data_IF_513397301416
#
_entry.id   IF_513397301416
#
_cell.length_a   1.000
_cell.length_b   1.000
_cell.length_c   1.000
_cell.angle_alpha   90.00
_cell.angle_beta   90.00
_cell.angle_gamma   90.00
#
_symmetry.space_group_name_H-M   'P 1'
#
loop_
_entity.id
_entity.type
_entity.pdbx_description
1 polymer ?
#
# COMPACT_ATOMS: atom_id res chain seq x y z
N UNK A 1 -43.09 -13.81 -54.41
CA UNK A 1 -43.36 -12.30 -53.48
C UNK A 1 -42.19 -12.73 -52.11
N UNK A 2 -41.42 -13.35 -51.93
CA UNK A 2 -40.59 -13.75 -50.49
C UNK A 2 -38.93 -14.05 -50.78
N UNK A 3 -38.61 -13.09 -51.39
CA UNK A 3 -36.92 -13.15 -51.39
C UNK A 3 -36.03 -11.99 -51.05
N UNK A 4 -36.94 -10.78 -50.58
CA UNK A 4 -36.70 -9.45 -50.56
C UNK A 4 -36.12 -8.66 -48.50
N UNK A 5 -36.23 -9.80 -47.99
CA UNK A 5 -36.50 -9.46 -46.63
C UNK A 5 -35.26 -9.90 -45.64
N UNK A 6 -34.32 -10.34 -46.21
CA UNK A 6 -33.26 -11.00 -45.32
C UNK A 6 -31.71 -10.34 -45.56
N UNK A 7 -31.53 -9.07 -46.10
CA UNK A 7 -30.43 -8.48 -46.19
C UNK A 7 -29.90 -7.05 -45.23
N UNK A 8 -31.14 -6.91 -44.52
CA UNK A 8 -31.12 -5.27 -43.88
C UNK A 8 -30.27 -5.80 -42.47
N UNK A 9 -30.81 -6.88 -41.86
CA UNK A 9 -29.97 -7.15 -40.21
C UNK A 9 -28.75 -7.98 -39.88
N UNK A 10 -27.56 -7.65 -40.72
CA UNK A 10 -26.19 -8.10 -40.62
C UNK A 10 -25.26 -6.74 -40.61
N UNK A 11 -25.63 -5.38 -40.98
CA UNK A 11 -25.03 -4.40 -40.61
C UNK A 11 -24.83 -3.73 -39.82
N UNK A 12 -25.61 -3.92 -38.60
CA UNK A 12 -25.29 -3.14 -36.85
C UNK A 12 -24.51 -4.07 -36.58
N UNK A 13 -23.10 -4.57 -36.96
CA UNK A 13 -22.35 -5.09 -36.54
C UNK A 13 -21.71 -3.45 -35.58
N UNK A 14 -22.54 -3.52 -34.04
CA UNK A 14 -21.69 -2.30 -33.53
C UNK A 14 -20.37 -2.33 -32.99
N UNK A 15 -19.68 -1.38 -33.75
CA UNK A 15 -18.49 -0.97 -32.98
C UNK A 15 -17.99 -1.07 -31.75
N UNK A 16 -18.25 -1.99 -31.13
CA UNK A 16 -17.79 -1.89 -29.43
C UNK A 16 -16.07 -1.80 -29.20
N UNK A 17 -16.00 -0.01 -29.07
CA UNK A 17 -14.83 0.16 -29.12
C UNK A 17 -14.23 0.24 -27.82
N UNK A 18 -13.29 -0.87 -27.46
CA UNK A 18 -12.39 -0.87 -25.94
C UNK A 18 -13.09 0.04 -25.23
N UNK A 19 -13.52 -0.11 -24.44
CA UNK A 19 -13.54 0.58 -23.26
C UNK A 19 -12.34 0.31 -22.11
N UNK A 20 -11.38 0.62 -22.55
CA UNK A 20 -9.86 0.60 -22.12
C UNK A 20 -10.26 1.41 -20.79
N UNK A 21 -10.68 0.40 -19.52
CA UNK A 21 -11.14 1.41 -18.01
C UNK A 21 -9.28 1.61 -18.29
N UNK A 22 -9.27 2.98 -17.71
CA UNK A 22 -7.94 3.43 -17.34
C UNK A 22 -8.02 3.46 -15.58
N UNK A 23 -7.00 2.14 -15.49
CA UNK A 23 -6.82 2.00 -14.17
C UNK A 23 -5.76 2.92 -13.54
N UNK A 24 -6.57 3.26 -12.29
CA UNK A 24 -5.26 4.97 -11.63
C UNK A 24 -4.95 3.86 -10.32
N UNK A 25 -3.56 4.30 -10.95
CA UNK A 25 -2.67 3.49 -9.22
C UNK A 25 -3.15 3.57 -8.03
N UNK A 26 -3.42 2.89 -7.27
CA UNK A 26 -3.99 2.64 -5.99
C UNK A 26 -2.60 3.79 -5.07
N UNK A 27 -3.01 4.88 -4.45
CA UNK A 27 -2.14 5.56 -3.60
C UNK A 27 -2.54 5.23 -1.98
N UNK A 28 -1.39 4.49 -1.51
CA UNK A 28 -1.44 3.86 -0.50
C UNK A 28 -1.70 5.23 0.44
N UNK A 29 -3.08 4.89 1.37
CA UNK A 29 -3.58 5.60 2.93
C UNK A 29 -1.98 5.77 3.74
N UNK A 30 -1.98 6.69 4.51
CA UNK A 30 -0.72 7.23 5.57
C UNK A 30 -0.57 6.08 6.37
N UNK A 31 -1.37 5.43 7.36
CA UNK A 31 -1.15 3.87 7.53
C UNK A 31 -0.45 3.27 6.92
N UNK A 32 -1.19 2.70 5.27
CA UNK A 32 -0.44 2.03 4.77
C UNK A 32 0.97 2.42 4.20
N UNK A 33 1.39 3.44 4.29
CA UNK A 33 2.77 3.93 4.04
C UNK A 33 3.36 3.57 5.19
N UNK A 34 3.06 4.27 6.38
CA UNK A 34 3.78 4.45 7.49
C UNK A 34 4.40 2.27 7.74
N UNK A 35 3.38 1.69 7.66
CA UNK A 35 3.61 0.11 7.77
C UNK A 35 4.88 -0.36 6.72
N UNK A 36 5.10 0.72 5.64
CA UNK A 36 6.06 -0.12 4.54
C UNK A 36 7.49 0.72 4.85
N UNK A 37 7.32 1.67 5.04
CA UNK A 37 8.56 2.76 5.58
C UNK A 37 9.47 2.42 6.58
N UNK A 38 10.45 2.65 6.19
CA UNK A 38 11.37 2.21 7.23
C UNK A 38 11.97 3.57 8.12
N UNK A 39 12.09 4.47 7.55
CA UNK A 39 11.47 6.06 8.43
C UNK A 39 10.70 6.92 7.85
N UNK A 40 10.06 7.40 8.48
CA UNK A 40 9.17 8.48 8.99
C UNK A 40 9.45 9.91 9.72
N UNK A 41 9.27 11.06 8.76
CA UNK A 41 9.70 12.53 9.08
C UNK A 41 8.71 13.46 8.67
N UNK A 42 8.48 14.55 10.18
CA UNK A 42 8.18 15.75 9.17
C UNK A 42 9.11 16.27 9.07
N UNK A 43 9.04 17.65 8.27
CA UNK A 43 10.49 17.87 7.69
C UNK A 43 10.36 18.92 6.83
N UNK A 44 11.50 19.86 6.20
CA UNK A 44 11.65 20.79 4.79
C UNK A 44 12.50 19.87 4.32
N UNK A 45 12.52 20.10 2.86
CA UNK A 45 13.37 20.23 1.71
C UNK A 45 14.65 21.71 1.99
N UNK A 46 15.71 21.11 2.42
CA UNK A 46 16.67 22.66 2.99
C UNK A 46 17.19 23.04 1.51
N UNK A 47 17.83 21.82 0.96
CA UNK A 47 18.69 21.75 -0.17
C UNK A 47 18.30 20.79 -1.46
N UNK A 48 18.77 20.57 -2.68
CA UNK A 48 18.87 19.49 -3.16
C UNK A 48 20.29 19.72 -4.08
N UNK A 49 21.39 18.37 -3.73
CA UNK A 49 22.77 18.34 -4.15
C UNK A 49 22.93 18.51 -5.47
N UNK A 50 23.82 19.41 -6.09
CA UNK A 50 24.62 19.67 -7.52
C UNK A 50 24.74 18.64 -8.05
N UNK A 51 25.27 17.80 -7.17
CA UNK A 51 26.39 16.07 -7.65
C UNK A 51 24.91 14.92 -7.60
N UNK A 52 25.33 14.12 -8.37
CA UNK A 52 24.20 13.21 -8.70
C UNK A 52 25.37 12.04 -8.12
N UNK A 53 24.32 10.68 -7.58
CA UNK A 53 24.84 10.00 -6.72
C UNK A 53 24.37 8.74 -7.59
N UNK A 54 25.73 8.06 -7.92
CA UNK A 54 25.32 6.42 -8.81
C UNK A 54 25.46 5.68 -7.87
N UNK A 55 24.23 4.98 -7.82
CA UNK A 55 23.77 3.44 -7.29
C UNK A 55 22.61 2.78 -8.02
N UNK A 56 22.60 1.54 -7.91
CA UNK A 56 21.77 -0.01 -8.31
C UNK A 56 20.28 0.71 -7.79
N UNK A 57 19.14 0.99 -9.11
CA UNK A 57 18.03 0.93 -8.33
C UNK A 57 17.54 -0.50 -7.30
N UNK A 58 17.99 -1.65 -8.05
CA UNK A 58 16.96 -2.55 -7.39
C UNK A 58 18.56 -3.80 -7.18
N UNK A 59 18.35 -4.49 -5.82
CA UNK A 59 19.14 -5.59 -5.58
C UNK A 59 19.48 -6.65 -7.28
N UNK A 60 20.70 -6.71 -7.22
CA UNK A 60 21.47 -7.17 -8.41
C UNK A 60 21.11 -6.81 -9.77
N UNK A 61 20.66 -5.45 -9.48
CA UNK A 61 20.95 -4.57 -11.08
C UNK A 61 22.06 -4.40 -11.89
N UNK A 62 22.60 -4.61 -12.87
CA UNK A 62 23.95 -3.89 -13.99
C UNK A 62 24.37 -3.23 -13.78
N UNK A 63 22.76 -2.00 -13.96
CA UNK A 63 23.03 -0.85 -14.59
C UNK A 63 22.95 0.35 -13.14
N UNK A 64 23.58 1.37 -12.82
CA UNK A 64 23.79 2.11 -11.90
C UNK A 64 22.50 3.20 -12.30
N UNK A 65 21.77 3.47 -11.74
CA UNK A 65 21.00 5.10 -11.94
C UNK A 65 21.68 6.53 -11.12
N UNK A 66 22.07 7.39 -11.67
CA UNK A 66 22.06 9.05 -11.06
C UNK A 66 21.09 9.28 -10.34
N UNK A 67 20.84 9.14 -9.24
CA UNK A 67 20.07 9.97 -8.44
C UNK A 67 20.34 11.43 -8.16
N UNK A 68 19.33 12.54 -7.81
CA UNK A 68 19.20 13.81 -7.17
C UNK A 68 19.51 13.36 -5.77
N UNK A 69 19.71 14.37 -4.64
CA UNK A 69 19.96 13.66 -3.68
C UNK A 69 19.46 15.20 -3.10
N UNK A 70 17.99 15.04 -2.10
CA UNK A 70 17.40 16.28 -1.77
C UNK A 70 17.37 16.14 -0.12
N UNK A 71 17.92 17.15 0.48
CA UNK A 71 18.46 17.37 1.83
C UNK A 71 17.45 17.18 2.58
N UNK A 72 16.68 16.76 3.18
CA UNK A 72 15.11 17.12 4.32
C UNK A 72 15.86 17.54 5.58
N UNK A 73 15.75 18.56 6.04
CA UNK A 73 16.41 19.01 7.47
C UNK A 73 14.42 18.43 8.53
N UNK A 74 14.85 18.18 9.47
CA UNK A 74 13.76 17.40 10.58
C UNK A 74 13.38 17.96 11.48
N UNK A 75 12.34 18.34 11.68
CA UNK A 75 11.33 18.92 12.50
C UNK A 75 10.84 17.72 13.57
N UNK A 76 10.34 17.17 13.24
CA UNK A 76 10.54 15.96 14.07
C UNK A 76 10.46 14.50 13.16
N UNK A 77 11.16 13.79 14.42
CA UNK A 77 11.17 12.11 13.56
C UNK A 77 9.96 11.01 14.39
N UNK A 78 9.04 10.38 13.03
CA UNK A 78 8.37 9.55 14.10
C UNK A 78 8.52 8.48 14.14
N UNK A 79 9.79 7.82 13.25
CA UNK A 79 10.15 6.65 12.72
C UNK A 79 11.18 6.53 12.35
N UNK A 80 12.19 5.50 12.85
CA UNK A 80 13.25 5.15 11.74
C UNK A 80 14.88 6.56 11.89
N UNK A 81 14.01 7.90 12.55
CA UNK A 81 15.35 8.76 12.26
C UNK A 81 14.98 9.56 13.73
N UNK A 82 15.00 8.28 14.29
CA UNK A 82 15.52 9.20 15.93
C UNK A 82 16.73 9.80 15.89
N UNK A 83 17.02 10.99 16.75
CA UNK A 83 18.40 11.71 16.46
C UNK A 83 18.95 12.48 15.67
N UNK A 84 18.11 12.04 14.38
CA UNK A 84 18.67 12.65 13.07
C UNK A 84 18.17 14.24 12.70
N UNK A 85 19.27 15.06 12.32
CA UNK A 85 18.59 16.73 11.78
C UNK A 85 18.11 16.54 10.24
N UNK A 86 19.25 15.98 9.72
CA UNK A 86 19.16 15.67 8.04
C UNK A 86 19.05 14.25 7.65
N UNK A 87 18.33 14.35 6.56
CA UNK A 87 18.25 12.84 5.92
C UNK A 87 18.40 13.12 4.17
N UNK A 88 19.25 12.44 3.81
CA UNK A 88 19.31 12.56 2.33
C UNK A 88 18.85 11.72 2.02
N UNK A 89 17.55 12.06 0.63
CA UNK A 89 16.78 11.58 0.17
C UNK A 89 16.93 11.53 -1.04
N UNK A 90 17.16 10.29 -2.13
CA UNK A 90 17.40 10.30 -3.46
C UNK A 90 16.52 10.20 -4.59
N UNK A 91 16.11 10.75 -5.67
CA UNK A 91 15.20 10.53 -6.43
C UNK A 91 15.95 10.73 -8.03
N UNK A 92 14.90 9.82 -8.65
CA UNK A 92 15.12 10.15 -9.93
C UNK A 92 14.81 11.52 -10.42
N UNK A 93 15.97 11.80 -11.05
CA UNK A 93 15.38 13.00 -12.20
C UNK A 93 13.90 12.95 -13.28
N UNK A 94 13.20 13.54 -13.46
CA UNK A 94 12.18 13.31 -14.44
C UNK A 94 13.11 12.79 -16.05
N UNK A 95 12.69 11.80 -16.82
CA UNK A 95 13.12 11.59 -18.21
C UNK A 95 13.15 13.22 -19.09
N UNK A 96 14.22 13.29 -19.75
CA UNK A 96 14.03 14.29 -20.87
C UNK A 96 12.65 14.27 -21.51
N UNK A 97 11.78 15.26 -21.27
CA UNK A 97 10.43 15.55 -22.48
C UNK A 97 10.78 14.75 -23.64
N UNK A 98 10.01 14.03 -23.55
CA UNK A 98 10.29 12.82 -25.04
C UNK A 98 9.29 14.19 -26.20
N UNK A 99 10.83 14.01 -27.45
CA UNK A 99 9.77 14.57 -28.21
C UNK A 99 8.52 13.96 -29.21
N UNK A 100 7.71 15.05 -28.99
CA UNK A 100 6.28 14.62 -29.77
C UNK A 100 6.10 13.47 -30.47
N UNK A 101 5.95 11.99 -30.19
CA UNK A 101 5.41 11.27 -31.15
C UNK A 101 4.35 11.72 -32.54
N UNK A 102 5.75 11.86 -33.16
CA UNK A 102 4.76 12.20 -34.89
C UNK A 102 3.80 11.29 -35.23
N UNK A 103 2.30 11.32 -34.96
CA UNK A 103 1.43 10.57 -35.50
C UNK A 103 1.13 9.40 -34.23
N UNK A 104 1.30 10.37 -32.76
CA UNK A 104 0.29 9.41 -31.44
C UNK A 104 -1.24 10.45 -32.06
N UNK A 105 -2.17 9.91 -31.92
CA UNK A 105 -3.35 10.37 -31.85
C UNK A 105 -3.79 11.55 -31.05
N UNK A 106 -3.99 12.80 -31.74
CA UNK A 106 -4.64 13.65 -30.53
C UNK A 106 -5.58 13.54 -29.69
N UNK A 107 -4.92 13.39 -28.30
CA UNK A 107 -6.10 12.59 -27.46
C UNK A 107 -5.92 11.73 -26.27
N UNK A 108 -5.19 10.76 -26.91
CA UNK A 108 -4.62 9.42 -26.13
C UNK A 108 -3.76 10.49 -24.59
N UNK A 109 -4.25 10.61 -23.57
CA UNK A 109 -3.31 11.20 -22.59
C UNK A 109 -2.39 9.89 -22.32
N UNK A 110 -1.17 10.65 -22.36
CA UNK A 110 -0.63 9.04 -21.83
C UNK A 110 -0.17 8.66 -20.50
N UNK A 111 -0.58 7.33 -20.27
CA UNK A 111 -1.04 6.69 -19.70
C UNK A 111 -0.17 7.05 -18.13
N UNK A 112 -1.22 7.43 -17.22
CA UNK A 112 -0.18 7.84 -16.26
C UNK A 112 0.33 7.02 -14.69
N UNK A 113 1.26 6.94 -15.55
CA UNK A 113 2.34 5.73 -14.53
C UNK A 113 2.20 6.50 -13.48
N UNK A 114 2.42 5.62 -12.66
CA UNK A 114 3.68 6.44 -11.55
C UNK A 114 4.29 7.84 -11.46
N UNK A 115 4.10 8.84 -11.37
CA UNK A 115 4.48 10.19 -11.04
C UNK A 115 5.83 10.01 -10.43
N UNK A 116 6.79 10.54 -11.20
CA UNK A 116 8.39 10.88 -10.82
C UNK A 116 7.92 11.59 -9.52
N UNK A 117 8.55 11.21 -8.20
CA UNK A 117 8.65 12.26 -7.40
C UNK A 117 9.66 13.16 -7.83
N UNK A 118 9.55 14.19 -7.76
CA UNK A 118 10.31 15.37 -7.70
C UNK A 118 10.17 16.73 -6.29
N UNK A 119 11.61 16.46 -5.57
CA UNK A 119 11.25 17.20 -4.42
C UNK A 119 12.08 18.37 -5.18
N UNK A 120 11.31 19.61 -4.24
CA UNK A 120 11.68 20.85 -4.51
C UNK A 120 12.50 21.52 -2.95
N UNK A 121 13.09 22.61 -3.56
CA UNK A 121 13.64 23.57 -1.97
C UNK A 121 12.23 23.92 -1.42
N UNK A 122 12.64 23.63 -0.21
CA UNK A 122 11.23 24.42 0.88
C UNK A 122 10.03 23.57 0.53
N UNK A 123 10.05 22.25 0.13
CA UNK A 123 9.21 21.63 0.16
C UNK A 123 8.55 21.53 1.76
N UNK A 124 8.17 21.29 2.55
CA UNK A 124 7.09 20.85 3.72
C UNK A 124 5.93 20.08 3.40
N UNK A 125 6.72 18.88 4.39
CA UNK A 125 5.43 17.93 4.68
C UNK A 125 5.77 16.25 5.40
N UNK A 126 4.75 15.66 4.90
CA UNK A 126 5.10 14.40 6.11
C UNK A 126 5.71 13.27 5.32
N UNK A 127 6.87 12.75 5.17
CA UNK A 127 7.87 11.90 3.82
C UNK A 127 7.81 10.72 4.33
N UNK A 128 7.44 9.66 3.95
CA UNK A 128 7.93 8.17 4.36
C UNK A 128 8.89 7.77 3.49
N UNK A 129 10.09 7.39 3.83
CA UNK A 129 11.27 7.17 3.33
C UNK A 129 11.69 5.08 3.88
N UNK A 130 12.39 5.07 2.27
CA UNK A 130 12.68 3.83 2.58
C UNK A 130 14.15 3.42 2.53
N UNK A 131 14.75 3.07 3.07
CA UNK A 131 16.32 3.12 2.75
C UNK A 131 16.86 2.41 1.68
N UNK A 132 17.81 3.37 0.96
CA UNK A 132 18.28 2.69 -0.62
C UNK A 132 19.00 1.16 -0.09
N UNK A 133 19.14 0.42 -0.86
CA UNK A 133 19.50 -1.19 -0.82
C UNK A 133 21.22 -0.93 -0.86
N UNK A 134 21.61 -0.06 -1.80
CA UNK A 134 23.50 0.09 -1.99
C UNK A 134 23.62 1.32 -1.76
N UNK A 135 23.14 2.84 -1.33
CA UNK A 135 23.18 3.88 -1.25
C UNK A 135 23.49 4.41 0.28
N UNK A 136 24.01 5.51 0.58
CA UNK A 136 23.56 5.88 2.49
C UNK A 136 22.97 7.14 1.91
N UNK A 137 21.69 6.63 1.57
CA UNK A 137 20.28 7.72 1.31
C UNK A 137 19.17 6.66 1.49
N UNK A 138 17.86 7.59 1.37
CA UNK A 138 16.63 6.96 1.19
C UNK A 138 15.96 7.22 0.21
N UNK A 139 14.96 6.67 -0.07
CA UNK A 139 14.06 7.22 -1.46
C UNK A 139 12.67 7.19 -1.15
N UNK A 140 12.02 7.67 -1.93
CA UNK A 140 10.60 7.51 -1.58
C UNK A 140 10.35 6.99 -3.07
N UNK A 141 9.28 6.06 -2.54
CA UNK A 141 8.85 4.81 -3.45
C UNK A 141 7.12 5.59 -3.86
N UNK A 142 7.10 5.51 -5.16
CA UNK A 142 6.07 6.79 -5.91
C UNK A 142 4.85 6.20 -5.65
N UNK A 143 4.45 5.12 -4.89
CA UNK A 143 3.63 4.67 -4.46
C UNK A 143 3.34 5.64 -2.84
N UNK A 144 4.24 5.72 -1.99
CA UNK A 144 3.70 6.43 -0.96
C UNK A 144 4.53 8.04 -1.59
N UNK A 145 4.20 8.46 -1.81
CA UNK A 145 4.38 9.92 -2.37
C UNK A 145 4.51 11.13 -0.70
N UNK A 146 5.21 11.63 -0.82
CA UNK A 146 5.02 12.88 0.83
C UNK A 146 4.04 13.55 0.62
N UNK A 147 3.00 13.81 1.88
CA UNK A 147 1.70 14.28 2.20
C UNK A 147 2.17 15.80 1.95
N UNK A 148 2.03 16.62 1.39
CA UNK A 148 2.59 18.33 1.73
C UNK A 148 1.69 18.68 2.51
N UNK A 149 2.96 19.66 3.53
CA UNK A 149 2.02 20.61 4.62
C UNK A 149 0.74 21.39 4.25
N UNK A 150 0.54 21.64 3.04
CA UNK A 150 -0.40 22.51 2.69
C UNK A 150 -1.70 21.59 2.48
N UNK A 151 -1.83 20.47 2.37
CA UNK A 151 -2.84 19.70 2.09
C UNK A 151 -4.10 19.47 2.91
N UNK A 152 -5.27 19.98 2.86
CA UNK A 152 -6.38 19.65 3.65
C UNK A 152 -6.35 18.52 4.56
N UNK A 153 -6.28 17.51 4.35
CA UNK A 153 -5.75 16.34 5.37
C UNK A 153 -4.63 16.33 6.23
N UNK A 154 -3.31 17.29 5.71
CA UNK A 154 -2.24 17.18 6.45
C UNK A 154 -2.34 16.69 7.67
N UNK A 155 -2.88 17.11 8.48
CA UNK A 155 -2.86 16.82 9.63
C UNK A 155 -4.02 15.77 10.70
N UNK A 156 -4.88 15.47 9.37
CA UNK A 156 -5.65 13.76 9.75
C UNK A 156 -4.21 12.99 9.40
N UNK A 157 -3.55 12.96 8.29
CA UNK A 157 -2.52 12.23 8.40
C UNK A 157 -1.71 12.02 8.92
N UNK A 158 -0.95 13.15 9.70
CA UNK A 158 0.36 13.34 10.68
C UNK A 158 -0.42 12.48 12.15
N UNK A 159 -1.79 12.32 12.52
CA UNK A 159 -2.38 11.87 13.68
C UNK A 159 -2.88 10.36 13.67
N UNK A 160 -2.96 10.25 12.03
CA UNK A 160 -3.26 9.17 11.54
C UNK A 160 -2.14 7.77 11.65
N UNK A 161 -0.60 8.27 11.59
CA UNK A 161 0.79 8.08 11.77
C UNK A 161 1.14 8.17 13.07
N UNK A 162 0.85 8.73 13.71
CA UNK A 162 1.35 8.53 15.53
C UNK A 162 0.06 7.66 16.02
N UNK A 163 -1.10 7.76 15.70
CA UNK A 163 -2.07 6.64 16.40
C UNK A 163 -1.70 5.03 15.76
N UNK A 164 -0.98 5.02 14.70
CA UNK A 164 -0.56 3.75 14.03
C UNK A 164 1.12 3.56 14.77
N UNK A 165 1.48 4.43 14.90
CA UNK A 165 2.71 4.12 15.50
C UNK A 165 2.59 3.94 17.05
N UNK A 166 1.33 4.35 17.67
CA UNK A 166 1.42 3.58 18.76
C UNK A 166 0.40 2.28 19.03
N UNK A 167 0.09 1.89 17.86
CA UNK A 167 -0.40 0.43 17.70
C UNK A 167 1.28 -0.13 17.44
N UNK A 168 1.61 -0.08 16.10
CA UNK A 168 3.67 -1.06 16.13
C UNK A 168 4.18 -0.71 17.49
N UNK A 169 4.21 0.17 18.63
CA UNK A 169 4.88 0.17 19.80
C UNK A 169 4.31 -0.75 20.99
N UNK A 170 2.91 -0.97 21.20
CA UNK A 170 2.37 -1.87 21.83
C UNK A 170 0.80 -2.39 21.33
N UNK A 171 1.28 -3.57 20.42
CA UNK A 171 0.11 -4.39 19.48
C UNK A 171 -0.75 -5.03 20.99
N UNK A 172 -0.75 -5.42 21.17
CA UNK A 172 -1.55 -6.72 22.42
C UNK A 172 -2.59 -5.35 22.97
N UNK A 173 -1.75 -4.38 24.06
CA UNK A 173 -2.75 -3.57 23.94
C UNK A 173 -3.47 -2.67 23.93
N UNK A 174 -3.26 -2.34 22.12
CA UNK A 174 -3.62 -1.52 21.21
C UNK A 174 -5.00 -2.65 20.92
N UNK A 175 -4.92 -3.94 20.85
CA UNK A 175 -5.59 -4.89 20.11
C UNK A 175 -6.89 -5.22 21.32
N UNK A 176 -6.32 -4.35 22.68
CA UNK A 176 -7.33 -5.23 24.18
C UNK A 176 -8.12 -3.54 23.97
N UNK A 177 -7.61 -2.52 23.16
CA UNK A 177 -8.52 -1.28 23.42
C UNK A 177 -10.11 -1.50 23.83
N UNK A 178 -10.85 -0.75 24.50
CA UNK A 178 -12.35 -1.18 25.12
C UNK A 178 -13.23 -0.53 23.80
N UNK A 179 -12.45 0.35 22.86
CA UNK A 179 -13.17 0.92 22.26
C UNK A 179 -13.14 0.16 20.42
N UNK A 180 -14.29 -0.27 19.61
CA UNK A 180 -14.44 -1.44 18.54
C UNK A 180 -13.45 -0.93 17.89
N UNK A 181 -13.45 0.82 17.28
CA UNK A 181 -12.97 1.43 16.23
C UNK A 181 -11.19 1.47 16.81
N UNK A 182 -10.66 1.41 17.38
CA UNK A 182 -9.46 1.46 18.28
C UNK A 182 -8.41 -0.09 17.92
N UNK A 183 -9.46 -1.14 18.10
CA UNK A 183 -8.92 -2.60 18.27
C UNK A 183 -9.03 -2.69 16.35
N UNK A 184 -9.98 -2.15 15.59
CA UNK A 184 -10.26 -2.68 14.12
C UNK A 184 -8.99 -1.72 13.65
N UNK A 185 -8.39 -0.42 13.63
CA UNK A 185 -7.66 0.37 13.42
C UNK A 185 -6.49 -0.26 13.64
N UNK A 186 -6.34 -0.66 14.47
CA UNK A 186 -5.02 -1.53 15.20
C UNK A 186 -4.35 -2.98 14.54
N UNK A 187 -5.70 -4.08 14.32
CA UNK A 187 -5.46 -5.13 13.42
C UNK A 187 -5.36 -4.51 12.00
N UNK A 188 -6.21 -3.93 12.04
CA UNK A 188 -5.86 -3.33 10.04
C UNK A 188 -4.38 -2.65 10.25
N UNK A 189 -3.66 -2.22 10.84
CA UNK A 189 -2.47 -1.26 10.88
C UNK A 189 -1.08 -2.86 10.90
N UNK A 190 -1.59 -3.76 11.76
CA UNK A 190 -0.82 -4.95 12.04
C UNK A 190 -1.34 -5.79 10.76
N UNK A 191 -1.79 -6.33 9.86
CA UNK A 191 -1.77 -7.29 9.25
C UNK A 191 -1.34 -6.54 7.79
N UNK A 192 -1.16 -5.00 7.73
CA UNK A 192 -0.37 -4.32 6.96
C UNK A 192 0.73 -4.55 7.14
N UNK A 193 1.17 -4.11 8.16
CA UNK A 193 3.02 -4.35 8.88
C UNK A 193 3.15 -6.33 8.59
N UNK A 194 2.43 -7.14 8.75
CA UNK A 194 3.05 -8.39 8.30
C UNK A 194 2.94 -8.59 6.93
N UNK A 195 1.81 -8.17 6.24
CA UNK A 195 1.81 -9.06 5.22
C UNK A 195 2.21 -7.81 4.00
N UNK A 196 2.71 -6.89 4.40
CA UNK A 196 3.76 -6.02 2.83
C UNK A 196 4.79 -6.35 3.02
N UNK A 197 5.03 -6.76 1.34
CA UNK A 197 5.98 -6.81 0.81
C UNK A 197 7.12 -5.69 1.28
N UNK A 198 8.56 -5.67 1.43
CA UNK A 198 9.52 -4.76 1.60
C UNK A 198 9.77 -3.67 0.68
N UNK A 199 9.57 -2.50 0.60
CA UNK A 199 10.02 -1.68 -0.30
C UNK A 199 11.22 -1.62 -0.75
N UNK A 200 11.42 -1.37 -2.02
CA UNK A 200 12.94 -1.42 -2.71
C UNK A 200 12.88 -3.12 -3.24
N UNK A 201 12.34 -4.25 -3.02
CA UNK A 201 12.48 -5.95 -3.50
C UNK A 201 13.37 -6.76 -2.42
N UNK A 202 13.69 -7.51 -2.63
CA UNK A 202 14.57 -8.76 -2.16
C UNK A 202 13.73 -9.96 -1.75
N UNK A 203 14.16 -11.05 -0.91
CA UNK A 203 13.46 -11.83 -0.90
C UNK A 203 13.07 -11.98 -0.05
N UNK A 204 12.05 -12.61 0.97
CA UNK A 204 11.28 -12.54 2.49
C UNK A 204 11.02 -14.40 2.68
N UNK A 205 10.73 -14.35 4.39
CA UNK A 205 10.76 -15.47 4.78
C UNK A 205 9.38 -15.22 5.50
N UNK A 206 8.83 -16.23 6.06
CA UNK A 206 7.62 -16.36 6.68
C UNK A 206 7.55 -16.75 8.23
N UNK A 207 7.88 -15.62 9.15
CA UNK A 207 7.56 -15.55 10.59
C UNK A 207 6.18 -15.76 11.22
N UNK A 208 6.47 -16.58 11.99
CA UNK A 208 5.26 -16.30 13.01
C UNK A 208 4.91 -15.44 13.83
N UNK A 209 3.77 -14.55 14.14
CA UNK A 209 3.24 -13.68 14.66
C UNK A 209 2.52 -14.54 15.96
N UNK A 210 3.34 -14.12 17.31
CA UNK A 210 3.08 -14.40 18.75
C UNK A 210 1.61 -14.51 18.50
N UNK A 211 1.69 -15.66 19.50
CA UNK A 211 0.19 -16.37 19.20
C UNK A 211 -1.08 -15.76 20.08
N UNK A 212 -0.80 -14.72 21.32
CA UNK A 212 -1.39 -13.82 21.84
C UNK A 212 -2.08 -12.74 20.79
N UNK A 213 -1.12 -12.05 19.85
CA UNK A 213 -0.90 -10.96 19.19
C UNK A 213 -1.99 -11.47 17.94
N UNK A 214 -1.71 -12.97 17.54
CA UNK A 214 -2.36 -13.35 16.05
C UNK A 214 -3.94 -13.42 16.42
N UNK A 215 -4.34 -14.20 17.21
CA UNK A 215 -5.15 -14.43 18.04
C UNK A 215 -6.29 -13.55 18.54
N UNK A 216 -5.48 -12.20 18.79
CA UNK A 216 -6.27 -10.99 18.84
C UNK A 216 -6.35 -10.43 17.64
N UNK A 217 -5.77 -10.31 16.41
CA UNK A 217 -6.05 -9.87 15.10
C UNK A 217 -7.23 -10.97 14.97
N UNK A 218 -6.84 -12.02 14.73
CA UNK A 218 -8.20 -12.94 14.02
C UNK A 218 -9.72 -12.93 14.73
N UNK A 219 -9.42 -12.69 15.80
CA UNK A 219 -11.02 -11.87 16.45
C UNK A 219 -11.29 -10.73 15.80
N UNK A 220 -10.81 -9.81 16.27
CA UNK A 220 -10.90 -8.37 15.49
C UNK A 220 -11.86 -8.16 13.89
N UNK A 221 -10.77 -9.41 13.18
CA UNK A 221 -10.75 -9.32 11.65
C UNK A 221 -12.66 -10.50 11.64
N UNK A 222 -13.05 -11.32 12.05
CA UNK A 222 -14.22 -12.05 12.53
C UNK A 222 -14.84 -10.91 13.20
N UNK A 223 -14.58 -9.82 13.81
CA UNK A 223 -15.87 -9.10 14.49
C UNK A 223 -16.14 -8.27 13.23
N UNK A 224 -15.02 -7.55 12.76
CA UNK A 224 -15.10 -6.33 11.81
C UNK A 224 -15.99 -6.36 10.78
N UNK A 225 -16.47 -5.10 10.25
CA UNK A 225 -17.03 -4.99 8.95
C UNK A 225 -16.54 -5.20 7.24
N UNK A 226 -16.92 -6.29 6.93
CA UNK A 226 -16.57 -6.84 5.92
C UNK A 226 -16.99 -6.53 5.04
N UNK A 227 -18.18 -5.08 4.69
CA UNK A 227 -18.71 -4.74 3.35
C UNK A 227 -18.69 -2.81 4.00
N UNK A 228 -17.37 -2.35 4.00
CA UNK A 228 -17.38 -1.19 4.46
C UNK A 228 -18.18 -0.50 3.54
N UNK A 229 -18.40 1.39 3.48
CA UNK A 229 -19.58 1.97 2.38
C UNK A 229 -17.64 2.32 1.41
N UNK A 230 -17.95 1.49 0.18
CA UNK A 230 -16.99 1.92 -1.35
C UNK A 230 -16.75 4.00 -0.99
N UNK A 231 -17.76 4.49 -0.93
CA UNK A 231 -17.46 5.71 -1.06
C UNK A 231 -16.34 6.27 0.13
N UNK A 232 -16.24 5.29 1.25
CA UNK A 232 -15.33 5.98 2.38
C UNK A 232 -13.95 5.68 2.34
N UNK A 233 -13.25 7.41 2.14
CA UNK A 233 -11.77 6.90 1.68
C UNK A 233 -11.09 6.18 2.40
N UNK A 234 -11.30 6.21 3.27
CA UNK A 234 -10.29 5.28 4.76
C UNK A 234 -11.01 4.24 5.56
N UNK A 235 -12.54 3.76 4.67
CA UNK A 235 -13.01 2.62 5.29
C UNK A 235 -11.94 1.31 5.74
N UNK A 236 -11.81 0.83 6.40
CA UNK A 236 -10.93 -0.66 7.27
C UNK A 236 -12.24 -1.51 5.97
N UNK A 237 -11.16 -2.20 5.61
CA UNK A 237 -12.10 -3.42 4.93
C UNK A 237 -11.35 -4.75 5.33
N UNK A 238 -12.20 -5.60 6.26
CA UNK A 238 -11.60 -6.63 6.69
C UNK A 238 -12.04 -7.50 5.98
N UNK A 239 -12.60 -7.62 4.80
CA UNK A 239 -12.57 -8.79 4.05
C UNK A 239 -11.02 -8.51 3.03
N UNK A 240 -10.59 -7.65 2.94
CA UNK A 240 -9.18 -7.19 1.92
C UNK A 240 -8.22 -7.45 3.47
N UNK A 241 -8.31 -7.57 4.59
CA UNK A 241 -7.08 -7.62 5.59
C UNK A 241 -7.22 -9.46 5.68
N UNK A 242 -8.86 -10.11 5.96
CA UNK A 242 -8.80 -11.21 5.44
C UNK A 242 -7.86 -12.03 4.67
N UNK A 243 -8.12 -11.26 3.62
CA UNK A 243 -7.63 -11.84 2.14
C UNK A 243 -5.70 -11.94 2.26
N UNK A 244 -5.07 -10.84 2.76
CA UNK A 244 -3.72 -10.45 3.18
C UNK A 244 -3.13 -12.13 4.30
N UNK A 245 -4.18 -12.65 4.75
CA UNK A 245 -3.78 -13.47 5.80
C UNK A 245 -3.66 -14.83 4.79
N UNK A 246 -3.80 -15.02 3.74
CA UNK A 246 -3.14 -16.24 2.88
C UNK A 246 -3.57 -17.36 3.30
N UNK A 247 -4.92 -17.43 3.77
CA UNK A 247 -5.14 -19.10 4.18
C UNK A 247 -5.27 -19.95 3.20
N UNK A 248 -4.64 -20.86 3.08
CA UNK A 248 -5.38 -22.05 2.19
C UNK A 248 -5.35 -23.29 2.84
N UNK A 249 -6.26 -24.11 1.73
CA UNK A 249 -6.26 -25.73 2.51
C UNK A 249 -5.41 -26.38 2.77
N UNK A 250 -4.14 -26.79 2.58
CA UNK A 250 -3.23 -28.01 2.46
C UNK A 250 -2.57 -27.66 3.59
N UNK A 251 -2.16 -26.36 3.96
CA UNK A 251 -1.58 -25.25 4.96
C UNK A 251 -2.42 -25.42 6.41
N UNK A 252 -3.60 -25.01 5.96
CA UNK A 252 -4.23 -23.97 7.40
C UNK A 252 -6.02 -24.78 7.48
N UNK A 253 -6.11 -26.19 6.68
CA UNK A 253 -7.26 -26.34 6.61
C UNK A 253 -8.39 -25.45 6.18
N UNK A 254 -8.24 -24.34 5.59
CA UNK A 254 -9.05 -23.31 5.02
C UNK A 254 -9.73 -23.60 3.68
N UNK A 255 -11.08 -23.87 3.92
CA UNK A 255 -11.74 -24.48 2.66
C UNK A 255 -12.58 -22.54 2.32
N UNK A 256 -12.68 -22.00 0.91
CA UNK A 256 -13.62 -21.32 0.71
C UNK A 256 -15.37 -21.75 0.34
N UNK A 257 -15.97 -21.22 0.81
CA UNK A 257 -17.32 -21.40 1.28
C UNK A 257 -17.77 -21.55 -0.67
N UNK A 258 -18.56 -22.74 -0.91
CA UNK A 258 -19.16 -22.28 -2.03
C UNK A 258 -20.77 -22.20 -2.31
N UNK A 259 -20.56 -20.79 -2.58
CA UNK A 259 -21.96 -20.16 -2.71
C UNK A 259 -22.82 -20.28 -4.00
N UNK A 260 -24.96 -20.51 -2.67
CA UNK A 260 -25.97 -20.93 -4.05
C UNK A 260 -25.92 -19.43 -4.79
N UNK A 261 -26.70 -19.34 -6.36
CA UNK A 261 -26.92 -18.48 -6.85
C UNK A 261 -27.28 -17.55 -5.85
N UNK A 262 -27.43 -16.48 -5.65
CA UNK A 262 -28.50 -15.21 -4.59
C UNK A 262 -27.82 -15.06 -3.03
N UNK A 263 -26.92 -16.18 -3.09
CA UNK A 263 -25.84 -15.81 -2.07
C UNK A 263 -24.90 -14.79 -1.72
N UNK A 264 -24.88 -13.94 -0.57
CA UNK A 264 -23.87 -13.00 -0.63
C UNK A 264 -22.30 -13.71 -0.52
N UNK A 265 -21.63 -13.90 -1.27
CA UNK A 265 -20.16 -14.18 -1.14
C UNK A 265 -19.46 -14.02 0.22
N UNK A 266 -19.61 -12.56 0.42
CA UNK A 266 -18.75 -12.01 1.67
C UNK A 266 -19.08 -12.63 2.79
N UNK A 267 -20.63 -12.67 3.27
CA UNK A 267 -21.26 -12.62 4.26
C UNK A 267 -21.00 -14.24 4.86
N UNK A 268 -21.07 -15.18 3.32
CA UNK A 268 -20.91 -16.70 3.71
C UNK A 268 -19.22 -16.97 3.64
N UNK A 269 -18.51 -16.50 3.65
CA UNK A 269 -16.97 -16.15 3.99
C UNK A 269 -16.65 -15.65 5.14
N UNK A 270 -17.02 -14.81 5.60
CA UNK A 270 -17.36 -14.51 6.96
C UNK A 270 -17.75 -15.25 7.81
N UNK A 271 -18.79 -16.20 7.78
CA UNK A 271 -19.55 -17.27 8.66
C UNK A 271 -18.37 -18.34 8.48
N UNK A 272 -18.51 -18.93 7.36
CA UNK A 272 -17.03 -20.01 7.51
C UNK A 272 -15.40 -19.21 8.42
N UNK A 273 -15.15 -18.01 8.00
CA UNK A 273 -14.17 -17.83 8.85
C UNK A 273 -14.01 -18.13 10.22
N UNK A 274 -15.55 -17.35 10.79
CA UNK A 274 -15.91 -17.70 12.26
C UNK A 274 -15.86 -18.74 12.46
N UNK A 275 -16.33 -19.72 11.98
CA UNK A 275 -16.65 -21.42 12.81
C UNK A 275 -15.09 -22.15 12.04
N UNK A 276 -14.34 -21.96 11.09
CA UNK A 276 -12.65 -21.97 11.48
C UNK A 276 -11.80 -21.96 12.73
N UNK A 277 -12.48 -20.40 12.53
CA UNK A 277 -11.46 -19.81 14.10
C UNK A 277 -11.91 -20.42 15.45
N UNK A 278 -12.91 -21.60 15.40
CA UNK A 278 -13.77 -21.87 16.55
C UNK A 278 -12.97 -22.97 16.43
N UNK A 279 -12.41 -23.97 15.15
CA UNK A 279 -12.50 -24.82 14.70
C UNK A 279 -10.74 -25.14 14.41
N UNK A 280 -10.92 -25.67 13.17
CA UNK A 280 -9.17 -26.07 12.78
C UNK A 280 -8.38 -24.86 12.86
N UNK A 281 -8.72 -23.54 12.91
CA UNK A 281 -7.84 -22.57 12.62
C UNK A 281 -7.97 -22.18 14.33
N UNK A 282 -8.14 -22.66 15.46
CA UNK A 282 -7.98 -22.06 16.67
C UNK A 282 -6.63 -21.88 16.91
N UNK A 283 -5.72 -22.46 16.75
CA UNK A 283 -3.92 -23.03 17.22
C UNK A 283 -3.33 -21.82 15.71
N UNK A 284 -4.73 -21.31 14.78
CA UNK A 284 -3.26 -20.32 13.87
C UNK A 284 -2.82 -19.47 13.88
N UNK A 285 -2.18 -19.03 13.56
CA UNK A 285 -1.08 -18.47 13.71
C UNK A 285 -0.26 -16.98 12.23
N UNK A 286 -0.98 -15.90 12.68
CA UNK A 286 -0.41 -15.00 11.15
C UNK A 286 0.95 -14.96 10.84
N UNK A 287 1.01 -15.54 9.54
CA UNK A 287 2.53 -15.26 9.50
C UNK A 287 2.75 -14.25 9.03
N UNK A 288 3.94 -13.60 9.09
CA UNK A 288 4.73 -11.84 9.13
C UNK A 288 5.72 -12.18 7.91
N UNK A 289 5.98 -11.43 7.06
CA UNK A 289 7.15 -11.42 6.14
C UNK A 289 8.58 -10.52 6.80
N UNK A 290 9.09 -12.04 6.58
CA UNK A 290 10.09 -10.83 7.55
C UNK A 290 11.44 -10.82 6.28
N UNK A 291 12.00 -9.66 5.83
CA UNK A 291 13.65 -9.73 4.95
C UNK A 291 14.77 -10.90 5.20
N UNK A 292 14.97 -11.50 4.33
CA UNK A 292 15.91 -12.64 4.34
C UNK A 292 17.15 -11.50 4.19
N UNK A 293 17.73 -12.21 5.12
CA UNK A 293 19.25 -11.18 5.83
C UNK A 293 20.62 -11.43 4.73
#
# INVERSE_FOLDING_TARGET
MTRKLLVAAVAALVLVAPVEAKRIARNFTATEKLVRADAVVIGKVSAIEKELVSATPVPGAPDKLSYKIGVIKIETGLAGAANVTHIKVGFLPPPPAAPAAAGAPPGRPIRGGLLPINLTEGQEGLFYLTKHHSGDFYTISPMMPPTDAKAEDYKVQVEQVKKGLAVLADPVKALKSEKADDRAFAAHVLVNKYRAYPEGGGEVEDAKVPTEESQLVLKVIAAGNWKPDPNAKDAINFYQAFGMLGLNDDQDGWKYPMVKPGEDFTDKTKEAFVKWLDGPGKSYQINKFVKKK
#
